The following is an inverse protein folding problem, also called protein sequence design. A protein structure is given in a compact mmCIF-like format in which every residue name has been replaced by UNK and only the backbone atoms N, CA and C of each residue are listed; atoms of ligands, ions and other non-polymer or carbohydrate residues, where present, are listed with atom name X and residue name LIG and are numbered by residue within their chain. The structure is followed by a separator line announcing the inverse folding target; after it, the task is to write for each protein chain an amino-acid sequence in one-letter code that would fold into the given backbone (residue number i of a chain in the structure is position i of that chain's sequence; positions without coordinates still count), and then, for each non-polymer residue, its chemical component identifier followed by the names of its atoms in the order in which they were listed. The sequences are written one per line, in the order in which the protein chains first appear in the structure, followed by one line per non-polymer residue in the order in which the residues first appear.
data_IF_293443603579
#
_entry.id   IF_293443603579
#
_cell.length_a   1.000
_cell.length_b   1.000
_cell.length_c   1.000
_cell.angle_alpha   90.00
_cell.angle_beta   90.00
_cell.angle_gamma   90.00
#
_symmetry.space_group_name_H-M   'P 1'
#
loop_
_entity.id
_entity.type
_entity.pdbx_description
1 polymer ?
#
# COMPACT_ATOMS: atom_id res chain seq x y z
N UNK A 1 7.90 20.80 -27.73
CA UNK A 1 6.66 19.64 -26.75
C UNK A 1 7.08 18.46 -26.52
N UNK A 2 7.73 18.45 -25.22
CA UNK A 2 8.76 17.73 -24.78
C UNK A 2 7.99 17.30 -23.38
N UNK A 3 7.67 16.04 -22.94
CA UNK A 3 7.03 15.24 -22.48
C UNK A 3 6.99 15.22 -20.82
N UNK A 4 7.34 16.27 -20.49
CA UNK A 4 7.95 16.31 -18.59
C UNK A 4 6.72 16.12 -17.94
N UNK A 5 5.41 16.34 -18.08
CA UNK A 5 4.34 16.32 -17.59
C UNK A 5 3.61 14.91 -17.31
N UNK A 6 3.98 14.89 -15.64
CA UNK A 6 3.12 14.15 -14.90
C UNK A 6 2.65 12.60 -15.44
N UNK A 7 3.36 11.62 -14.66
CA UNK A 7 2.95 10.14 -15.00
C UNK A 7 2.81 9.91 -13.30
N UNK A 8 2.18 11.28 -12.85
CA UNK A 8 0.79 11.40 -11.69
C UNK A 8 -0.29 10.23 -11.39
N UNK A 9 -0.56 10.36 -13.06
CA UNK A 9 -1.35 9.31 -13.32
C UNK A 9 -2.14 7.88 -12.48
N UNK A 10 -0.40 7.59 -12.67
CA UNK A 10 0.14 5.89 -12.40
C UNK A 10 -0.85 5.46 -10.74
N UNK A 11 -0.85 6.74 -9.92
CA UNK A 11 -1.33 6.78 -8.62
C UNK A 11 -2.65 6.98 -8.45
N UNK A 12 -3.48 8.16 -9.06
CA UNK A 12 -4.61 8.73 -8.71
C UNK A 12 -6.02 8.24 -8.97
N UNK A 13 -6.13 6.69 -9.16
CA UNK A 13 -7.03 5.85 -9.50
C UNK A 13 -7.58 5.04 -8.06
N UNK A 14 -8.54 5.45 -7.35
CA UNK A 14 -9.10 5.26 -6.48
C UNK A 14 -8.84 3.81 -5.95
N UNK A 15 -7.49 3.62 -5.12
CA UNK A 15 -7.20 2.22 -4.87
C UNK A 15 -6.81 1.21 -5.30
N UNK A 16 -6.81 1.30 -6.83
CA UNK A 16 -6.41 0.26 -7.71
C UNK A 16 -4.68 0.64 -7.77
N UNK A 17 -4.28 -0.18 -7.42
CA UNK A 17 -2.72 -0.64 -8.08
C UNK A 17 -2.43 -0.85 -9.47
N UNK A 18 -1.84 0.07 -10.00
CA UNK A 18 -1.81 -0.10 -11.61
C UNK A 18 -0.76 -1.08 -11.79
N UNK A 19 -0.62 -1.30 -12.60
CA UNK A 19 1.26 -2.39 -12.37
C UNK A 19 1.32 -2.71 -14.04
N UNK A 20 2.37 -2.19 -14.26
CA UNK A 20 3.15 -2.72 -15.40
C UNK A 20 3.75 -4.11 -15.56
N UNK A 21 4.01 -4.78 -13.89
CA UNK A 21 4.21 -6.19 -13.81
C UNK A 21 3.12 -7.05 -13.90
N UNK A 22 2.75 -7.62 -14.35
CA UNK A 22 1.80 -8.47 -14.23
C UNK A 22 2.15 -10.15 -13.35
N UNK A 23 3.20 -10.36 -13.07
CA UNK A 23 3.72 -11.52 -12.09
C UNK A 23 4.35 -10.52 -10.91
N UNK A 24 3.05 -10.13 -9.88
CA UNK A 24 3.29 -9.52 -8.27
C UNK A 24 3.09 -11.07 -7.48
N UNK A 25 3.76 -10.91 -6.03
CA UNK A 25 3.88 -11.18 -5.16
C UNK A 25 3.50 -10.80 -4.43
N UNK A 26 2.19 -11.22 -3.62
CA UNK A 26 1.53 -10.57 -2.19
C UNK A 26 1.66 -12.15 -1.16
N UNK A 27 2.29 -11.30 0.39
CA UNK A 27 2.20 -11.63 1.23
C UNK A 27 0.87 -11.09 2.45
N UNK A 28 0.51 -11.13 3.04
CA UNK A 28 -0.07 -10.03 4.30
C UNK A 28 -0.79 -10.94 5.55
N UNK A 29 -0.17 -10.53 6.44
CA UNK A 29 -0.44 -11.17 8.22
C UNK A 29 -0.82 -10.29 8.74
N UNK A 30 -2.13 -10.77 9.74
CA UNK A 30 -2.82 -10.04 10.34
C UNK A 30 -2.90 -10.56 11.76
N UNK A 31 -3.06 -9.76 12.96
CA UNK A 31 -3.17 -10.68 14.42
C UNK A 31 -4.00 -9.21 15.10
N UNK A 32 -4.80 -9.77 16.11
CA UNK A 32 -5.87 -8.95 17.35
C UNK A 32 -4.61 -8.97 18.00
N UNK A 33 -4.14 -7.79 18.27
CA UNK A 33 -3.73 -7.22 19.41
C UNK A 33 -3.82 -7.12 20.68
N UNK A 34 -5.48 -6.56 20.70
CA UNK A 34 -6.02 -6.79 21.79
C UNK A 34 -7.54 -7.53 20.99
N UNK A 35 -8.59 -7.30 22.34
CA UNK A 35 -10.13 -7.55 21.52
C UNK A 35 -10.39 -6.52 20.24
N UNK A 36 -10.15 -5.20 20.54
CA UNK A 36 -10.53 -3.84 19.66
C UNK A 36 -9.27 -3.84 19.12
N UNK A 37 -7.94 -3.83 19.11
CA UNK A 37 -6.80 -3.82 17.84
C UNK A 37 -6.47 -4.81 17.28
N UNK A 38 -6.71 -4.60 15.87
CA UNK A 38 -6.19 -5.44 15.08
C UNK A 38 -5.04 -4.79 14.12
N UNK A 39 -3.68 -5.40 13.83
CA UNK A 39 -2.64 -5.39 13.32
C UNK A 39 -2.25 -6.04 12.10
N UNK A 40 -2.49 -5.38 10.70
CA UNK A 40 -1.85 -5.97 9.82
C UNK A 40 -0.87 -5.97 9.01
N UNK A 41 -0.15 -6.44 8.74
CA UNK A 41 1.37 -6.10 7.49
C UNK A 41 0.97 -6.90 6.29
N UNK A 42 1.27 -5.96 5.23
CA UNK A 42 1.03 -6.39 3.73
C UNK A 42 2.43 -6.17 3.01
N UNK A 43 2.60 -6.86 2.21
CA UNK A 43 3.91 -6.43 1.10
C UNK A 43 3.64 -7.33 -0.08
N UNK A 44 4.10 -6.69 -0.93
CA UNK A 44 4.05 -7.10 -2.21
C UNK A 44 5.67 -6.94 -3.34
N UNK A 45 5.86 -8.12 -3.51
CA UNK A 45 6.85 -7.83 -4.43
C UNK A 45 7.11 -7.87 -5.79
N UNK A 46 7.78 -7.39 -6.72
CA UNK A 46 7.91 -7.20 -8.06
C UNK A 46 9.54 -7.68 -7.99
N UNK A 47 9.22 -9.42 -8.74
CA UNK A 47 10.67 -10.03 -9.00
C UNK A 47 11.30 -9.68 -9.52
N UNK A 48 10.72 -9.02 -10.59
CA UNK A 48 11.52 -7.89 -12.22
C UNK A 48 12.62 -7.30 -12.06
N UNK A 49 12.14 -6.11 -11.55
CA UNK A 49 12.82 -4.89 -11.38
C UNK A 49 13.20 -4.90 -9.34
N UNK A 50 12.90 -6.29 -8.96
CA UNK A 50 13.48 -6.35 -7.30
C UNK A 50 12.25 -5.43 -6.20
N UNK A 51 11.87 -4.89 -6.62
CA UNK A 51 11.02 -3.74 -5.91
C UNK A 51 10.01 -4.23 -4.95
N UNK A 52 10.08 -3.61 -3.47
CA UNK A 52 8.97 -3.70 -2.66
C UNK A 52 7.89 -2.93 -2.15
N UNK A 53 6.48 -2.90 -2.12
CA UNK A 53 5.80 -2.09 -1.61
C UNK A 53 5.24 -2.98 0.01
N UNK A 54 5.48 -2.43 0.89
CA UNK A 54 4.69 -2.94 1.82
C UNK A 54 4.16 -1.85 2.94
N UNK A 55 3.33 -1.99 3.83
CA UNK A 55 3.12 -1.45 4.47
C UNK A 55 2.01 -2.10 6.08
N UNK A 56 2.05 -1.34 7.30
CA UNK A 56 1.70 -1.71 8.69
C UNK A 56 0.63 -0.73 9.08
N UNK A 57 -0.79 -1.44 9.20
CA UNK A 57 -2.03 -0.88 9.00
C UNK A 57 -2.15 -1.47 10.59
N UNK A 58 -3.09 -0.67 11.11
CA UNK A 58 -4.08 -0.76 12.12
C UNK A 58 -5.33 -0.46 12.46
N UNK A 59 -6.29 -1.51 12.72
CA UNK A 59 -7.52 -0.84 12.69
C UNK A 59 -8.03 -0.96 14.34
N UNK A 60 -8.91 -0.26 14.83
CA UNK A 60 -9.42 -0.08 15.97
C UNK A 60 -11.14 0.17 16.13
N UNK A 61 -12.13 -0.97 16.46
CA UNK A 61 -13.12 -0.97 16.62
C UNK A 61 -13.94 -0.04 17.80
N UNK A 62 -14.07 1.04 17.05
CA UNK A 62 -14.48 2.21 18.31
C UNK A 62 -15.59 1.67 19.00
N UNK A 63 -16.88 1.07 17.80
CA UNK A 63 -18.22 0.67 17.74
C UNK A 63 -18.20 -0.50 17.21
N UNK A 64 -19.25 -1.07 17.19
CA UNK A 64 -19.65 -2.29 16.30
C UNK A 64 -20.15 -1.61 14.75
N UNK A 65 -20.27 -0.65 15.02
CA UNK A 65 -20.60 0.57 13.22
C UNK A 65 -19.22 1.40 13.09
N UNK A 66 -18.33 1.63 13.79
CA UNK A 66 -16.86 2.63 13.55
C UNK A 66 -15.78 1.66 13.68
N UNK A 67 -14.91 1.76 12.44
CA UNK A 67 -13.70 1.28 12.55
C UNK A 67 -12.57 2.40 12.46
N UNK A 68 -11.78 2.67 12.93
CA UNK A 68 -10.46 4.02 12.36
C UNK A 68 -9.08 2.89 12.53
N UNK A 69 -8.88 3.56 11.04
CA UNK A 69 -8.05 2.49 10.26
C UNK A 69 -6.86 3.53 10.13
N UNK A 70 -5.29 3.23 10.81
CA UNK A 70 -4.38 4.18 10.38
C UNK A 70 -2.97 3.03 9.94
N UNK A 71 -2.27 3.62 8.59
CA UNK A 71 -1.19 2.81 8.84
C UNK A 71 -0.34 3.83 7.79
N UNK A 72 1.11 3.05 7.13
CA UNK A 72 1.42 3.96 6.05
C UNK A 72 1.85 2.60 4.73
N UNK A 73 2.04 3.22 3.94
CA UNK A 73 3.18 2.83 2.82
C UNK A 73 3.98 3.21 2.27
N UNK A 74 5.02 2.01 2.40
CA UNK A 74 6.29 2.45 2.07
C UNK A 74 6.74 1.24 1.07
N UNK A 75 8.27 1.81 0.15
CA UNK A 75 8.18 1.21 -0.68
C UNK A 75 10.04 0.93 -0.55
N UNK A 76 10.70 -0.37 -1.26
CA UNK A 76 11.97 -0.43 -0.93
C UNK A 76 12.25 -0.44 -3.28
N UNK A 77 13.08 0.15 -3.35
CA UNK A 77 14.08 -0.30 -4.56
C UNK A 77 14.56 -1.21 -4.49
N UNK A 78 15.55 -2.47 -5.32
CA UNK A 78 15.70 -3.52 -5.36
C UNK A 78 16.73 -3.18 -6.11
N UNK A 79 17.30 -4.55 -6.93
CA UNK A 79 18.53 -4.55 -8.17
C UNK A 79 18.51 -3.53 -8.92
N UNK A 80 16.92 -3.36 -9.58
CA UNK A 80 17.33 -3.07 -10.99
C UNK A 80 16.06 -2.01 -10.77
N UNK A 81 16.19 -0.81 -10.08
CA UNK A 81 15.23 0.54 -9.54
C UNK A 81 15.04 0.94 -11.34
N UNK A 82 15.38 1.24 -12.11
CA UNK A 82 14.65 1.65 -13.43
C UNK A 82 13.80 0.57 -14.11
N UNK A 83 13.55 -1.08 -13.33
CA UNK A 83 12.66 -1.55 -13.75
C UNK A 83 11.37 -2.14 -13.23
N UNK A 84 11.58 -1.07 -11.53
CA UNK A 84 10.69 -1.32 -10.41
C UNK A 84 9.93 -0.55 -10.74
N UNK A 85 8.70 -1.63 -10.21
CA UNK A 85 7.03 -1.80 -10.28
C UNK A 85 6.96 0.25 -9.24
N UNK A 86 7.43 0.03 -8.19
CA UNK A 86 7.56 0.74 -7.13
C UNK A 86 8.10 2.09 -7.60
N UNK A 87 9.03 1.83 -8.17
CA UNK A 87 9.42 3.75 -8.31
C UNK A 87 8.82 4.78 -8.29
N UNK A 88 9.25 5.55 -7.70
CA UNK A 88 8.42 6.54 -7.54
C UNK A 88 7.37 7.09 -6.40
N UNK A 89 6.85 5.44 -6.17
CA UNK A 89 5.69 5.97 -4.85
C UNK A 89 6.07 6.42 -3.61
N UNK A 90 5.39 7.83 -3.18
CA UNK A 90 5.69 8.21 -2.40
C UNK A 90 5.58 7.68 -1.08
N UNK A 91 6.13 7.82 0.43
CA UNK A 91 5.62 7.52 1.64
C UNK A 91 4.59 7.58 1.68
N UNK A 92 3.26 7.30 2.51
CA UNK A 92 2.04 7.38 2.39
C UNK A 92 1.78 6.97 3.87
N UNK A 93 1.62 7.93 4.59
CA UNK A 93 0.81 7.39 5.87
C UNK A 93 -0.42 7.97 5.94
N UNK A 94 -1.48 6.93 5.93
CA UNK A 94 -2.83 7.87 6.47
C UNK A 94 -3.75 7.34 7.89
N UNK A 95 -4.51 8.15 7.54
CA UNK A 95 -5.47 7.54 8.89
C UNK A 95 -7.20 7.77 8.31
N UNK A 96 -8.06 6.78 8.42
CA UNK A 96 -9.61 6.99 7.80
C UNK A 96 -10.59 6.32 8.64
N UNK A 97 -11.78 6.42 8.62
CA UNK A 97 -12.66 5.99 9.41
C UNK A 97 -14.13 4.99 8.50
N UNK A 98 -14.03 3.52 8.23
CA UNK A 98 -15.10 3.12 7.71
C UNK A 98 -16.06 2.92 8.64
N UNK A 99 -17.14 3.75 8.46
CA UNK A 99 -18.97 3.92 8.96
C UNK A 99 -19.68 2.79 8.47
N UNK A 100 -19.97 1.57 9.04
CA UNK A 100 -20.86 0.65 8.53
C UNK A 100 -22.38 1.26 8.80
N UNK A 101 -23.40 1.06 8.18
CA UNK A 101 -24.86 1.21 8.30
C UNK A 101 -25.75 0.06 8.00
#
# INVERSE_FOLDING_TARGET
SDPSLNDESFFRTRGRILTRNPYLVQASVGYNLTELITGDLFAIWDPEGGSVLYGPQFSFNASNEIIIVAGARLYSLGSHPEEAEFQGAPPQAFVYMRWHF
#
